data_IF_926314352183
#
_entry.id   IF_926314352183
#
_cell.length_a   1.000
_cell.length_b   1.000
_cell.length_c   1.000
_cell.angle_alpha   90.00
_cell.angle_beta   90.00
_cell.angle_gamma   90.00
#
_symmetry.space_group_name_H-M   'P 1'
#
loop_
_entity.id
_entity.type
_entity.pdbx_description
1 polymer ?
#
# COMPACT_ATOMS: atom_id res chain seq x y z
N UNK A 1 19.82 -17.06 14.53
CA UNK A 1 19.12 -16.46 14.15
C UNK A 1 18.14 -16.50 14.41
N UNK A 2 16.89 -16.32 14.93
CA UNK A 2 15.49 -15.88 15.16
C UNK A 2 14.62 -15.18 14.28
N UNK A 3 13.48 -15.21 14.56
CA UNK A 3 12.78 -13.24 13.11
C UNK A 3 13.85 -12.32 13.82
N UNK A 4 14.17 -11.81 12.86
CA UNK A 4 15.17 -10.55 12.74
C UNK A 4 14.28 -9.50 12.78
N UNK A 5 14.38 -8.01 13.00
CA UNK A 5 13.79 -6.50 13.37
C UNK A 5 13.42 -6.61 11.58
N UNK A 6 13.72 -7.04 10.63
CA UNK A 6 13.70 -6.46 9.50
C UNK A 6 12.59 -7.20 9.17
N UNK A 7 11.97 -8.41 9.59
CA UNK A 7 10.64 -9.79 9.35
C UNK A 7 10.11 -8.45 10.38
N UNK A 8 10.23 -8.28 11.60
CA UNK A 8 9.03 -7.36 12.15
C UNK A 8 8.51 -5.85 11.70
N UNK A 9 9.96 -5.58 10.81
CA UNK A 9 9.37 -4.71 10.14
C UNK A 9 7.98 -4.51 9.14
N UNK A 10 8.90 -5.34 8.29
CA UNK A 10 7.88 -5.97 7.06
C UNK A 10 6.97 -6.35 7.32
N UNK A 11 6.52 -7.20 8.18
CA UNK A 11 5.11 -7.14 9.22
C UNK A 11 4.41 -6.05 9.53
N UNK A 12 4.73 -5.57 10.60
CA UNK A 12 4.27 -3.87 10.84
C UNK A 12 3.86 -2.92 9.68
N UNK A 13 4.41 -3.34 8.50
CA UNK A 13 4.14 -2.68 7.02
C UNK A 13 3.21 -3.52 6.54
N UNK A 14 2.60 -4.53 6.72
CA UNK A 14 1.84 -5.87 6.05
C UNK A 14 2.35 -6.32 5.40
N UNK A 15 3.19 -6.37 4.39
CA UNK A 15 3.66 -7.04 3.59
C UNK A 15 3.86 -8.55 2.96
N UNK A 16 3.26 -8.85 4.18
CA UNK A 16 2.73 -9.79 4.35
C UNK A 16 0.90 -10.64 4.61
N UNK A 17 0.38 -9.69 5.00
CA UNK A 17 -1.02 -9.59 4.86
C UNK A 17 -1.70 -9.21 4.50
N UNK A 18 -3.14 -9.68 4.04
CA UNK A 18 -3.71 -8.95 3.95
C UNK A 18 -4.39 -7.51 3.89
N UNK A 19 -4.38 -6.68 2.80
CA UNK A 19 -4.90 -5.04 2.83
C UNK A 19 -6.00 -4.98 2.95
N UNK A 20 -7.12 -5.98 3.00
CA UNK A 20 -8.24 -5.99 3.13
C UNK A 20 -9.38 -5.08 2.52
N UNK A 21 -8.91 -4.75 0.99
CA UNK A 21 -9.84 -4.37 0.11
C UNK A 21 -10.43 -4.56 -0.46
N UNK A 22 -11.87 -3.82 -0.82
CA UNK A 22 -12.92 -4.10 -1.19
C UNK A 22 -13.21 -5.02 -2.72
N UNK A 23 -12.40 -5.44 -3.23
CA UNK A 23 -12.28 -6.27 -4.07
C UNK A 23 -11.80 -8.03 -3.74
N UNK A 24 -12.84 -8.88 -4.96
CA UNK A 24 -12.32 -10.30 -4.33
C UNK A 24 -10.89 -10.43 -4.86
N UNK A 25 -10.94 -11.88 -4.48
CA UNK A 25 -9.67 -12.69 -4.71
C UNK A 25 -8.19 -12.31 -3.91
N UNK A 26 -8.20 -11.27 -3.11
CA UNK A 26 -7.04 -10.79 -2.78
C UNK A 26 -5.83 -11.83 -2.70
N UNK A 27 -4.75 -11.87 -2.57
CA UNK A 27 -3.60 -12.26 -2.21
C UNK A 27 -2.76 -11.89 -1.53
N UNK A 28 -2.22 -12.62 -0.42
CA UNK A 28 -0.92 -12.20 0.31
C UNK A 28 0.27 -12.29 -0.17
N UNK A 29 0.87 -11.68 0.31
CA UNK A 29 2.79 -11.79 -0.32
C UNK A 29 3.24 -12.87 1.16
N UNK A 30 4.53 -12.79 0.87
CA UNK A 30 5.19 -13.91 1.96
C UNK A 30 6.53 -12.40 2.03
N UNK A 31 6.88 -12.75 3.27
CA UNK A 31 8.01 -12.38 4.33
C UNK A 31 9.12 -12.90 4.34
N UNK A 32 10.33 -13.67 4.08
CA UNK A 32 11.15 -14.48 3.82
C UNK A 32 11.89 -14.51 5.34
N UNK A 33 11.51 -16.00 6.01
CA UNK A 33 11.73 -16.40 7.44
C UNK A 33 12.60 -17.49 7.23
N UNK A 34 12.97 -18.11 8.61
CA UNK A 34 13.39 -19.49 8.91
C UNK A 34 12.38 -20.29 8.65
N UNK A 35 11.20 -20.23 9.32
CA UNK A 35 10.02 -20.77 9.32
C UNK A 35 9.56 -20.92 7.57
N UNK A 36 9.30 -19.44 6.83
CA UNK A 36 8.45 -19.60 5.66
C UNK A 36 9.82 -20.59 4.85
N UNK A 37 11.37 -20.44 5.27
CA UNK A 37 11.79 -21.14 4.25
C UNK A 37 11.62 -22.50 4.64
N UNK A 38 11.27 -23.19 5.66
CA UNK A 38 10.90 -24.67 6.05
C UNK A 38 9.84 -25.16 5.57
N UNK A 39 8.56 -24.30 5.52
CA UNK A 39 7.02 -24.67 4.90
C UNK A 39 7.35 -24.69 3.24
N UNK A 40 8.17 -23.55 2.83
CA UNK A 40 8.39 -23.69 1.07
C UNK A 40 9.55 -25.34 0.97
N UNK A 41 10.24 -25.42 1.50
CA UNK A 41 10.44 -26.67 1.17
C UNK A 41 10.30 -27.91 2.13
N UNK A 42 9.03 -27.89 2.27
CA UNK A 42 8.07 -28.90 3.14
C UNK A 42 7.22 -29.19 1.66
N UNK A 43 6.56 -27.73 1.53
CA UNK A 43 5.52 -27.78 -0.13
C UNK A 43 6.36 -28.30 -1.29
N UNK A 44 7.43 -27.71 -1.61
CA UNK A 44 7.97 -28.01 -2.94
C UNK A 44 10.12 -28.05 -2.78
N UNK A 45 10.01 -29.35 -2.37
CA UNK A 45 11.85 -29.02 -2.06
C UNK A 45 12.75 -29.21 -3.57
N UNK A 46 11.99 -29.45 -4.46
CA UNK A 46 13.13 -29.21 -5.78
C UNK A 46 13.14 -27.69 -6.27
N UNK A 47 12.55 -27.04 -5.70
CA UNK A 47 12.09 -25.49 -5.89
C UNK A 47 12.85 -24.52 -4.77
N UNK A 48 13.05 -25.48 -3.41
CA UNK A 48 13.72 -24.71 -2.76
C UNK A 48 14.29 -25.75 -1.71
N UNK A 49 15.50 -26.01 -2.07
CA UNK A 49 16.20 -27.11 -1.79
C UNK A 49 16.60 -26.53 -0.56
N UNK A 50 16.63 -25.46 0.58
CA UNK A 50 17.59 -24.96 0.96
C UNK A 50 16.62 -24.36 2.50
N UNK A 51 16.88 -25.36 3.87
CA UNK A 51 16.31 -24.77 4.71
C UNK A 51 16.57 -23.96 5.64
N UNK A 52 17.80 -24.29 5.76
CA UNK A 52 18.79 -23.56 6.75
C UNK A 52 18.57 -21.76 6.17
N UNK A 53 18.63 -21.46 7.34
CA UNK A 53 19.00 -19.59 7.41
C UNK A 53 20.76 -19.58 7.88
N UNK A 54 20.66 -18.45 7.18
CA UNK A 54 22.32 -18.04 6.83
C UNK A 54 22.44 -16.55 6.82
N UNK A 55 23.34 -15.73 7.48
CA UNK A 55 23.41 -14.35 7.53
C UNK A 55 23.43 -13.58 6.18
N UNK A 56 23.71 -14.68 5.23
CA UNK A 56 23.38 -13.98 4.11
C UNK A 56 22.08 -13.77 3.66
N UNK A 57 21.22 -14.49 4.13
CA UNK A 57 19.41 -14.25 3.62
C UNK A 57 19.73 -13.00 4.47
N UNK A 58 19.49 -12.95 5.86
CA UNK A 58 19.78 -11.47 5.97
C UNK A 58 19.96 -9.92 5.17
N UNK A 59 21.18 -9.81 4.60
CA UNK A 59 21.46 -9.10 3.52
C UNK A 59 20.50 -9.82 2.45
N UNK A 60 20.63 -10.46 1.93
CA UNK A 60 19.39 -10.55 0.41
C UNK A 60 18.01 -9.86 0.85
N UNK A 61 17.82 -10.29 2.16
CA UNK A 61 16.23 -9.72 2.54
C UNK A 61 16.06 -8.16 2.89
N UNK A 62 17.51 -7.45 3.19
CA UNK A 62 17.59 -6.13 3.33
C UNK A 62 17.54 -5.34 2.13
N UNK A 63 18.05 -5.40 1.01
CA UNK A 63 17.75 -5.14 -0.36
C UNK A 63 16.74 -5.51 -1.28
N UNK A 64 15.78 -6.75 -0.79
CA UNK A 64 14.44 -6.85 -1.22
C UNK A 64 14.86 -8.46 -2.15
N UNK A 65 16.14 -9.20 -2.16
CA UNK A 65 16.05 -9.84 -2.80
C UNK A 65 15.47 -10.81 -1.70
N UNK A 66 16.12 -12.40 -2.39
CA UNK A 66 15.89 -13.73 -1.63
C UNK A 66 13.96 -14.42 -1.92
N UNK A 67 13.90 -15.22 -0.82
CA UNK A 67 12.46 -15.74 -1.08
C UNK A 67 11.45 -14.53 -0.79
N UNK A 68 11.63 -13.49 -0.86
CA UNK A 68 10.67 -12.75 0.33
C UNK A 68 9.77 -12.48 -1.51
N UNK A 69 8.44 -12.14 -1.68
CA UNK A 69 7.41 -12.11 -2.41
C UNK A 69 6.35 -11.30 -1.60
N UNK A 70 6.05 -10.02 -2.53
CA UNK A 70 5.20 -8.95 -2.00
C UNK A 70 4.27 -8.69 -2.83
N UNK A 71 2.82 -8.27 -2.92
CA UNK A 71 1.86 -8.30 -3.70
C UNK A 71 2.30 -6.20 -4.22
N UNK A 72 1.86 -6.03 -5.43
CA UNK A 72 2.23 -4.47 -5.55
C UNK A 72 1.50 -3.66 -4.93
N UNK A 73 -0.06 -4.08 -4.60
CA UNK A 73 -1.14 -3.03 -3.55
C UNK A 73 -0.42 -3.16 -2.11
N UNK A 74 0.18 -4.28 -1.44
CA UNK A 74 0.66 -4.61 -0.01
C UNK A 74 2.04 -3.65 -0.71
N UNK A 75 2.99 -3.18 -1.39
CA UNK A 75 4.19 -2.74 -1.48
C UNK A 75 3.67 -0.96 -1.39
N UNK A 76 2.65 -0.83 -2.63
CA UNK A 76 2.02 0.72 -2.35
C UNK A 76 1.46 1.23 -1.08
N UNK A 77 0.69 -0.03 -0.33
CA UNK A 77 -0.08 0.48 0.96
C UNK A 77 1.03 0.98 2.16
N UNK A 78 2.14 -0.07 2.16
CA UNK A 78 3.08 -0.02 2.50
C UNK A 78 4.57 1.34 2.62
N UNK A 79 4.49 1.92 1.17
CA UNK A 79 4.57 3.29 0.64
C UNK A 79 3.32 4.71 1.17
N UNK A 80 2.35 4.24 1.52
CA UNK A 80 1.43 4.67 1.23
C UNK A 80 1.17 5.43 3.07
N UNK A 81 1.66 4.40 3.71
CA UNK A 81 1.92 4.07 5.60
C UNK A 81 3.24 4.92 5.62
N UNK A 82 4.31 4.76 5.02
CA UNK A 82 5.24 5.24 5.56
C UNK A 82 5.32 6.86 5.32
N UNK A 83 4.36 7.39 4.08
CA UNK A 83 4.11 8.56 3.50
C UNK A 83 3.54 9.33 4.72
N UNK A 84 2.31 8.83 5.09
CA UNK A 84 1.24 9.42 5.64
C UNK A 84 2.48 9.52 7.64
N UNK A 85 3.05 9.36 7.70
CA UNK A 85 3.43 8.98 8.80
C UNK A 85 3.44 7.45 9.99
N UNK A 86 2.95 6.74 9.25
CA UNK A 86 3.10 5.35 9.93
C UNK A 86 1.55 5.17 10.01
N UNK A 87 0.31 5.15 9.80
CA UNK A 87 -0.77 4.84 9.64
C UNK A 87 -1.26 4.07 8.82
N UNK A 88 -1.29 2.41 8.61
CA UNK A 88 -1.77 1.60 7.63
C UNK A 88 -3.27 1.79 7.49
N UNK A 89 -3.67 1.67 6.89
CA UNK A 89 -5.36 2.08 5.91
C UNK A 89 -5.75 0.95 5.65
N UNK A 90 -6.61 0.17 5.29
CA UNK A 90 -7.13 -0.32 4.34
C UNK A 90 -7.17 0.57 2.76
N UNK A 91 -6.91 -0.45 1.88
CA UNK A 91 -7.27 0.81 0.42
C UNK A 91 -8.58 0.42 0.36
N UNK A 92 -9.44 1.22 -0.22
CA UNK A 92 -10.71 1.19 -0.35
C UNK A 92 -10.93 1.41 -2.31
N UNK A 93 -11.84 0.79 -3.43
CA UNK A 93 -11.88 1.03 -4.32
C UNK A 93 -13.19 1.75 -5.03
N UNK A 94 -14.32 1.92 -3.58
CA UNK A 94 -15.49 1.96 -3.39
C UNK A 94 -16.04 3.02 -2.71
N UNK A 95 -16.10 4.12 -2.68
CA UNK A 95 -16.27 5.45 -1.44
C UNK A 95 -17.28 5.00 -0.83
N UNK A 96 -18.97 5.13 -1.90
CA UNK A 96 -19.73 4.95 -1.44
C UNK A 96 -21.10 4.28 -2.11
N UNK A 97 -21.96 3.96 -1.90
CA UNK A 97 -23.46 3.45 -2.53
C UNK A 97 -24.17 4.26 -2.23
N UNK A 98 -24.76 4.75 -3.93
CA UNK A 98 -25.35 5.18 -3.83
C UNK A 98 -26.98 4.86 -4.51
N UNK A 99 -27.94 5.25 -4.65
CA UNK A 99 -29.38 5.21 -5.31
C UNK A 99 -29.57 5.61 -6.34
N UNK A 100 -30.48 5.35 -7.06
CA UNK A 100 -30.92 5.85 -8.81
C UNK A 100 -30.68 7.16 -8.71
N UNK A 101 -31.12 8.14 -7.68
CA UNK A 101 -31.36 9.34 -7.52
C UNK A 101 -29.41 10.34 -7.26
N UNK A 102 -28.89 9.12 -7.08
CA UNK A 102 -27.57 9.54 -6.43
C UNK A 102 -27.27 10.29 -4.94
N UNK A 103 -28.26 9.74 -4.08
CA UNK A 103 -28.21 9.99 -2.84
C UNK A 103 -27.71 9.03 -1.85
N UNK A 104 -26.68 8.97 -1.22
CA UNK A 104 -25.66 8.10 -0.20
C UNK A 104 -26.55 7.09 -0.10
N UNK A 105 -26.65 6.01 0.05
CA UNK A 105 -27.04 4.53 0.83
C UNK A 105 -26.11 4.52 1.97
N UNK A 106 -24.79 3.64 1.28
CA UNK A 106 -23.84 3.44 2.44
C UNK A 106 -22.49 4.56 1.71
N UNK A 107 -21.66 4.99 2.81
CA UNK A 107 -20.79 5.65 3.29
C UNK A 107 -19.39 4.98 3.43
N UNK A 108 -18.80 4.34 2.59
CA UNK A 108 -17.33 4.14 2.93
C UNK A 108 -16.37 4.76 4.07
N UNK A 109 -15.96 4.41 5.25
CA UNK A 109 -14.62 5.41 5.90
C UNK A 109 -13.97 4.60 6.27
N UNK A 110 -12.21 5.26 5.92
CA UNK A 110 -11.34 4.78 6.17
C UNK A 110 -11.16 3.93 7.52
N UNK A 111 -10.84 2.80 7.18
CA UNK A 111 -10.18 1.37 8.56
C UNK A 111 -8.84 1.39 8.72
N UNK A 112 -8.30 1.93 9.83
CA UNK A 112 -7.01 1.44 10.42
C UNK A 112 -6.96 0.11 10.42
N UNK A 113 -5.94 -0.29 10.40
CA UNK A 113 -5.04 -1.70 10.31
C UNK A 113 -4.21 -1.99 10.89
N UNK A 114 -3.46 -0.63 11.61
CA UNK A 114 -2.40 -0.43 12.53
C UNK A 114 -1.37 0.65 12.26
N UNK A 115 -0.09 0.70 13.11
CA UNK A 115 0.33 2.19 13.11
C UNK A 115 1.53 1.49 13.00
N UNK A 116 2.66 1.91 12.21
CA UNK A 116 4.24 1.34 12.14
C UNK A 116 4.59 2.63 12.94
N UNK A 117 5.64 2.56 14.11
CA UNK A 117 6.49 3.36 14.68
C UNK A 117 7.44 4.11 14.33
N UNK A 118 7.11 5.53 13.65
CA UNK A 118 8.15 5.76 12.63
C UNK A 118 8.72 7.29 13.62
N UNK A 119 9.55 7.45 14.10
CA UNK A 119 10.19 8.74 15.08
C UNK A 119 10.96 9.03 13.99
N UNK A 120 10.89 10.99 14.37
CA UNK A 120 11.72 11.47 13.25
C UNK A 120 13.25 11.29 13.20
N UNK A 121 13.46 10.60 14.10
CA UNK A 121 15.09 10.36 13.97
C UNK A 121 15.41 8.68 13.13
N UNK A 122 13.93 7.99 12.54
CA UNK A 122 14.47 6.83 11.70
C UNK A 122 13.71 7.04 10.58
N UNK A 123 12.78 8.42 10.46
CA UNK A 123 12.16 8.30 9.34
C UNK A 123 12.30 9.23 8.42
N UNK A 124 13.22 10.37 8.87
CA UNK A 124 13.20 11.86 8.30
C UNK A 124 15.09 11.30 7.89
N UNK A 125 16.05 9.99 8.13
CA UNK A 125 16.84 10.30 6.76
C UNK A 125 16.52 9.19 5.93
N UNK A 126 15.29 8.41 5.87
CA UNK A 126 15.31 7.51 4.79
C UNK A 126 14.29 8.19 3.90
N UNK A 127 13.15 9.03 4.26
CA UNK A 127 12.77 10.24 3.93
C UNK A 127 14.14 11.16 2.74
N UNK A 128 14.45 11.72 3.12
CA UNK A 128 15.66 12.43 2.90
C UNK A 128 16.50 11.56 1.65
N UNK A 129 16.88 10.30 1.69
CA UNK A 129 16.99 8.97 0.70
C UNK A 129 16.39 9.22 -0.05
N UNK A 130 15.16 8.69 0.34
CA UNK A 130 13.82 8.30 -1.02
C UNK A 130 13.88 9.71 -1.47
N UNK A 131 13.95 11.18 -1.73
CA UNK A 131 13.89 12.31 -1.80
C UNK A 131 15.20 12.41 -2.94
N UNK A 132 16.05 12.04 -2.59
CA UNK A 132 17.49 12.02 -3.23
C UNK A 132 17.44 11.30 -4.53
N UNK A 133 16.63 9.89 -4.39
CA UNK A 133 16.35 9.30 -5.74
C UNK A 133 15.74 10.14 -6.86
N UNK A 134 14.95 10.55 -6.61
CA UNK A 134 14.05 11.78 -7.68
C UNK A 134 15.05 13.44 -7.64
N UNK A 135 15.42 13.82 -6.94
CA UNK A 135 15.61 15.08 -6.61
C UNK A 135 17.44 15.26 -6.78
N UNK A 136 17.64 14.55 -6.71
CA UNK A 136 19.55 14.72 -6.51
C UNK A 136 20.08 14.00 -8.14
N UNK A 137 20.72 15.18 -8.48
CA UNK A 137 21.92 14.78 -9.70
C UNK A 137 22.29 13.21 -9.69
N UNK A 138 22.78 12.50 -8.57
CA UNK A 138 23.41 11.58 -8.46
C UNK A 138 21.93 10.23 -8.21
N UNK A 139 20.97 10.62 -8.07
CA UNK A 139 19.87 10.01 -7.72
C UNK A 139 18.83 8.87 -8.88
N UNK A 140 19.41 7.85 -8.92
CA UNK A 140 19.02 6.71 -9.33
C UNK A 140 17.10 6.87 -10.75
N UNK A 141 16.64 7.97 -10.05
CA UNK A 141 15.64 8.58 -10.91
C UNK A 141 15.64 9.92 -11.42
N UNK A 142 16.77 10.65 -11.32
CA UNK A 142 16.71 12.15 -11.22
C UNK A 142 16.58 12.03 -13.13
N UNK A 143 17.25 11.53 -13.86
CA UNK A 143 17.29 11.74 -15.15
C UNK A 143 16.10 11.65 -15.81
N UNK A 144 15.37 10.46 -15.58
CA UNK A 144 13.93 9.92 -16.05
C UNK A 144 12.57 11.31 -15.67
N UNK A 145 13.14 11.45 -14.43
CA UNK A 145 11.74 12.50 -13.54
C UNK A 145 12.55 13.80 -14.10
N UNK A 146 13.19 14.07 -14.49
CA UNK A 146 13.81 15.57 -14.54
C UNK A 146 13.63 16.04 -16.92
N UNK A 147 13.42 14.54 -17.19
CA UNK A 147 13.07 14.65 -18.86
C UNK A 147 11.66 14.95 -19.05
N UNK A 148 11.00 13.33 -17.76
CA UNK A 148 9.76 13.36 -18.34
C UNK A 148 8.63 14.57 -17.44
N UNK A 149 8.96 15.32 -16.47
CA UNK A 149 8.20 15.41 -15.60
C UNK A 149 8.03 17.51 -16.03
N UNK A 150 7.00 17.88 -16.27
CA UNK A 150 6.68 19.46 -16.80
C UNK A 150 6.37 20.39 -15.98
N UNK A 151 6.07 19.90 -14.66
CA UNK A 151 5.67 20.51 -13.42
C UNK A 151 6.71 21.14 -12.55
N UNK A 152 6.92 21.92 -11.94
CA UNK A 152 7.69 21.94 -11.01
C UNK A 152 8.00 21.06 -9.81
N UNK A 153 8.76 20.27 -9.72
CA UNK A 153 9.17 19.46 -8.76
C UNK A 153 9.54 20.39 -7.08
N UNK A 154 10.04 21.74 -7.23
CA UNK A 154 10.07 22.51 -5.69
C UNK A 154 8.97 22.30 -5.19
N UNK A 155 7.60 23.00 -6.22
CA UNK A 155 6.65 22.86 -5.66
C UNK A 155 5.58 21.68 -5.36
N UNK A 156 5.94 20.63 -5.71
CA UNK A 156 5.58 19.45 -5.90
C UNK A 156 6.65 18.36 -5.97
N UNK A 157 7.48 18.37 -4.54
CA UNK A 157 8.51 17.72 -4.78
C UNK A 157 8.11 15.81 -4.18
N UNK A 158 9.09 14.81 -5.29
CA UNK A 158 8.59 13.77 -5.31
C UNK A 158 9.63 12.97 -4.26
N UNK A 159 9.19 11.74 -3.50
CA UNK A 159 10.24 11.13 -3.38
C UNK A 159 9.77 9.48 -4.14
N UNK A 160 10.86 8.87 -3.98
CA UNK A 160 11.00 7.62 -4.79
C UNK A 160 12.08 6.11 -4.36
N UNK A 161 11.78 5.34 -5.28
CA UNK A 161 12.88 4.26 -4.62
C UNK A 161 12.66 3.53 -6.29
N UNK A 162 13.83 3.40 -7.16
CA UNK A 162 14.08 1.83 -7.80
C UNK A 162 14.13 0.40 -7.75
N UNK A 163 13.42 -0.32 -8.31
CA UNK A 163 13.55 -1.77 -7.87
C UNK A 163 13.81 -2.81 -8.67
N UNK A 164 15.20 -3.34 -9.12
CA UNK A 164 15.37 -4.24 -9.85
C UNK A 164 14.83 -5.79 -9.35
N UNK A 165 14.46 -6.61 -9.27
CA UNK A 165 13.92 -8.15 -8.82
C UNK A 165 14.45 -9.16 -9.36
N UNK A 166 15.46 -10.05 -9.24
CA UNK A 166 15.52 -10.77 -9.98
C UNK A 166 14.87 -12.14 -10.34
N UNK A 167 14.76 -12.51 -11.62
CA UNK A 167 14.09 -13.60 -11.52
C UNK A 167 14.87 -15.06 -12.11
N UNK A 168 14.12 -15.74 -12.46
CA UNK A 168 14.78 -16.88 -12.75
C UNK A 168 15.57 -17.19 -14.06
N UNK A 169 17.07 -17.52 -13.75
CA UNK A 169 17.83 -18.17 -14.77
C UNK A 169 17.39 -17.96 -16.31
N UNK A 170 18.21 -16.85 -17.22
CA UNK A 170 17.64 -16.64 -18.37
C UNK A 170 16.41 -15.69 -18.68
N UNK A 171 15.87 -15.05 -17.65
CA UNK A 171 15.17 -14.28 -18.04
C UNK A 171 15.24 -12.84 -17.58
N UNK A 172 15.08 -11.52 -18.06
CA UNK A 172 15.24 -10.06 -17.54
C UNK A 172 14.76 -10.38 -16.37
N UNK A 173 15.13 -9.23 -15.43
CA UNK A 173 14.50 -9.00 -13.72
C UNK A 173 12.99 -8.05 -14.08
N UNK A 174 12.59 -7.88 -13.25
CA UNK A 174 11.37 -6.99 -12.90
C UNK A 174 11.52 -5.95 -12.76
N UNK A 175 10.98 -4.77 -13.33
CA UNK A 175 11.38 -3.17 -13.61
C UNK A 175 10.15 -2.69 -12.46
N UNK A 176 10.91 -2.45 -11.39
CA UNK A 176 10.15 -1.34 -10.21
C UNK A 176 9.94 -0.08 -10.09
N UNK A 177 9.52 0.74 -9.79
CA UNK A 177 9.25 1.53 -9.14
C UNK A 177 8.54 2.19 -8.48
N UNK A 178 8.59 2.68 -7.37
CA UNK A 178 7.36 3.74 -6.78
C UNK A 178 8.00 4.93 -6.20
N UNK A 179 6.57 5.69 -6.67
CA UNK A 179 6.91 7.39 -6.24
C UNK A 179 5.80 7.91 -5.31
N UNK A 180 5.81 8.86 -4.14
CA UNK A 180 4.84 9.57 -3.73
C UNK A 180 5.23 10.77 -3.73
N UNK A 181 4.18 12.11 -3.24
CA UNK A 181 4.31 12.78 -3.92
C UNK A 181 2.88 13.59 -3.02
N UNK A 182 2.61 15.38 -3.39
CA UNK A 182 4.50 16.13 -2.82
C UNK A 182 4.51 15.54 -1.26
N UNK A 183 5.70 15.90 -0.78
CA UNK A 183 6.17 15.12 0.62
C UNK A 183 5.79 16.29 1.42
N UNK A 184 5.49 17.19 1.66
CA UNK A 184 4.90 18.30 2.72
C UNK A 184 3.13 17.51 3.07
N UNK A 185 2.50 17.11 2.26
CA UNK A 185 0.89 16.38 2.01
C UNK A 185 1.06 15.37 1.34
N UNK A 186 1.43 14.39 1.67
CA UNK A 186 1.23 13.21 0.70
C UNK A 186 -0.02 13.45 -0.32
N UNK A 187 0.02 13.07 -1.22
CA UNK A 187 -1.55 13.04 -2.05
C UNK A 187 -1.74 11.50 -2.54
N UNK A 188 -0.18 11.06 -3.23
CA UNK A 188 -0.42 10.16 -4.42
C UNK A 188 0.62 9.36 -3.84
N UNK A 189 0.83 8.00 -4.15
CA UNK A 189 1.63 6.65 -4.33
C UNK A 189 1.30 5.92 -5.51
N UNK A 190 1.89 6.22 -6.02
CA UNK A 190 2.30 5.35 -7.59
C UNK A 190 2.99 4.90 -7.39
N UNK A 191 2.62 3.17 -7.91
CA UNK A 191 3.78 1.99 -7.97
C UNK A 191 3.55 1.38 -9.71
N UNK A 192 4.32 1.07 -10.20
CA UNK A 192 4.46 0.76 -11.31
C UNK A 192 6.03 -0.65 -11.45
N UNK A 193 5.31 -1.80 -11.88
CA UNK A 193 5.99 -3.09 -11.78
C UNK A 193 5.46 -3.87 -13.13
N UNK A 194 6.81 -4.29 -14.02
CA UNK A 194 7.04 -4.73 -15.18
C UNK A 194 7.42 -5.99 -15.30
N UNK A 195 6.72 -6.95 -15.51
CA UNK A 195 7.57 -8.17 -15.51
C UNK A 195 8.36 -8.69 -16.74
N UNK A 196 9.43 -8.52 -16.73
CA UNK A 196 10.86 -8.97 -17.01
C UNK A 196 11.22 -7.37 -17.97
N UNK A 197 11.25 -6.26 -17.24
CA UNK A 197 11.28 -5.46 -17.90
C UNK A 197 12.86 -4.58 -17.60
N UNK A 198 13.58 -5.16 -17.29
CA UNK A 198 14.33 -4.73 -16.76
C UNK A 198 14.63 -3.99 -15.54
N UNK A 199 16.02 -2.73 -15.73
CA UNK A 199 16.01 -2.09 -14.50
C UNK A 199 14.85 -1.40 -14.40
N UNK A 200 14.74 -0.72 -13.10
CA UNK A 200 13.80 0.02 -12.36
C UNK A 200 14.24 1.75 -13.18
N UNK A 201 14.72 2.31 -13.41
CA UNK A 201 14.67 3.23 -14.35
C UNK A 201 14.75 3.80 -15.25
N UNK A 202 14.40 2.50 -16.24
CA UNK A 202 14.62 2.68 -17.58
C UNK A 202 13.32 2.42 -17.96
N UNK A 203 12.50 1.14 -17.18
CA UNK A 203 10.94 1.22 -17.39
C UNK A 203 10.35 1.65 -16.72
N UNK A 204 9.86 1.21 -15.33
CA UNK A 204 9.00 1.32 -14.21
C UNK A 204 8.92 2.81 -14.10
N UNK A 205 10.19 3.72 -13.48
CA UNK A 205 10.16 5.09 -13.77
C UNK A 205 9.44 5.81 -14.68
N UNK A 206 9.71 5.75 -16.01
CA UNK A 206 8.69 6.62 -16.89
C UNK A 206 7.20 6.31 -16.53
N UNK A 207 7.15 5.34 -16.41
CA UNK A 207 5.44 5.09 -16.30
C UNK A 207 5.02 6.09 -14.96
N UNK A 208 5.93 5.75 -14.24
CA UNK A 208 5.45 6.56 -12.80
C UNK A 208 5.85 7.78 -13.16
N UNK A 209 6.52 8.90 -13.96
CA UNK A 209 6.60 9.90 -13.86
C UNK A 209 5.60 10.39 -14.46
N UNK A 210 5.21 9.75 -16.01
CA UNK A 210 3.70 10.45 -16.89
C UNK A 210 2.18 10.87 -15.86
N UNK A 211 2.59 9.16 -14.94
CA UNK A 211 1.68 9.61 -14.25
C UNK A 211 1.44 10.34 -13.36
N UNK A 212 2.41 10.42 -12.82
CA UNK A 212 2.57 12.32 -11.92
C UNK A 212 2.20 13.03 -12.74
N UNK A 213 2.57 13.29 -13.61
CA UNK A 213 2.68 14.14 -14.79
C UNK A 213 0.73 14.58 -15.17
N UNK A 214 0.79 13.73 -15.70
CA UNK A 214 -1.23 13.63 -15.26
C UNK A 214 -1.84 13.92 -13.86
N UNK A 215 -1.43 13.18 -12.80
CA UNK A 215 -2.01 13.71 -11.63
C UNK A 215 -2.00 14.82 -11.27
N UNK A 216 -0.82 15.88 -11.52
CA UNK A 216 -0.56 16.90 -10.86
C UNK A 216 -0.98 18.24 -11.97
N UNK A 217 -0.86 17.48 -13.25
CA UNK A 217 -1.46 18.68 -14.54
C UNK A 217 -3.18 18.85 -15.18
N UNK A 218 -3.66 17.57 -14.42
CA UNK A 218 -4.95 17.42 -14.74
C UNK A 218 -5.58 17.49 -13.00
N UNK A 219 -7.13 18.49 -13.26
CA UNK A 219 -7.97 18.65 -12.09
C UNK A 219 -8.72 17.24 -12.05
N UNK A 220 -7.74 16.49 -10.98
CA UNK A 220 -8.77 14.84 -10.35
C UNK A 220 -10.18 15.43 -9.82
N UNK A 221 -11.42 15.53 -10.36
CA UNK A 221 -12.65 15.95 -9.67
C UNK A 221 -12.59 15.09 -8.60
N UNK A 222 -12.79 15.49 -7.61
CA UNK A 222 -13.29 14.59 -6.23
C UNK A 222 -14.66 13.89 -6.53
N UNK A 223 -15.34 12.96 -6.30
CA UNK A 223 -16.55 12.40 -6.09
C UNK A 223 -17.08 13.56 -5.28
N UNK A 224 -18.35 14.00 -5.95
CA UNK A 224 -19.11 15.08 -4.72
C UNK A 224 -20.25 14.36 -4.73
N UNK A 225 -20.43 13.29 -3.17
CA UNK A 225 -21.59 12.56 -3.09
C UNK A 225 -22.35 13.78 -3.02
N UNK A 226 -23.56 13.14 -2.94
CA UNK A 226 -25.04 13.96 -2.36
C UNK A 226 -25.10 13.29 -1.03
N UNK A 227 -25.80 14.46 -0.31
CA UNK A 227 -26.07 14.62 1.24
C UNK A 227 -26.92 12.63 1.39
N UNK A 228 -26.02 12.34 2.10
CA UNK A 228 -26.36 10.66 2.93
C UNK A 228 -28.28 10.93 3.02
N UNK A 229 -28.99 9.86 2.86
CA UNK A 229 -30.34 9.43 3.36
C UNK A 229 -30.09 9.10 4.62
N UNK A 230 -31.14 9.54 5.77
CA UNK A 230 -31.22 9.18 6.80
C UNK A 230 -31.58 7.69 6.73
N UNK A 231 -30.83 6.66 7.26
CA UNK A 231 -31.25 5.08 7.51
C UNK A 231 -33.10 5.64 8.34
N UNK A 232 -33.83 5.12 8.26
CA UNK A 232 -35.10 4.98 8.99
C UNK A 232 -34.64 4.18 10.04
N UNK A 233 -34.71 4.38 11.15
CA UNK A 233 -34.86 4.09 12.32
C UNK A 233 -35.92 2.93 12.92
N UNK A 234 -35.94 1.82 12.44
CA UNK A 234 -37.03 1.08 12.63
C UNK A 234 -37.82 1.34 14.13
N UNK A 235 -38.68 1.96 14.48
CA UNK A 235 -39.31 2.29 15.75
C UNK A 235 -40.52 0.94 15.50
N UNK A 236 -39.81 0.01 16.46
CA UNK A 236 -40.57 -1.86 16.68
C UNK A 236 -41.81 -1.26 17.88
N UNK A 237 -43.13 -1.02 17.85
CA UNK A 237 -44.08 -0.83 18.46
C UNK A 237 -44.16 -2.14 18.80
N UNK A 238 -43.38 -2.84 20.76
CA UNK A 238 -44.18 -3.64 21.10
C UNK A 238 -45.54 -3.29 21.55
N UNK A 239 -46.60 -3.61 21.52
CA UNK A 239 -47.24 -3.48 22.13
C UNK A 239 -48.03 -4.66 23.18
N UNK A 240 -47.60 -4.22 24.37
CA UNK A 240 -47.92 -5.22 25.32
C UNK A 240 -49.35 -5.19 25.75
N UNK A 241 -49.67 -6.65 26.10
CA UNK A 241 -51.38 -6.77 26.55
C UNK A 241 -51.54 -5.77 28.14
N UNK A 242 -52.49 -5.20 27.90
CA UNK A 242 -52.52 -4.48 29.69
C UNK A 242 -51.52 -3.23 29.71
N UNK A 243 -52.15 -1.85 29.68
CA UNK A 243 -51.83 -0.79 29.70
C UNK A 243 -50.79 -0.26 29.89
N UNK A 244 -49.05 -0.34 28.83
CA UNK A 244 -48.79 1.26 29.44
C UNK A 244 -47.68 1.01 28.13
N UNK A 245 -47.87 2.15 26.59
CA UNK A 245 -46.81 2.05 25.66
C UNK A 245 -45.78 2.60 26.16
N UNK A 246 -45.03 2.01 26.16
CA UNK A 246 -42.91 2.36 25.90
C UNK A 246 -42.44 2.33 24.69
N UNK A 247 -41.56 2.89 23.79
CA UNK A 247 -41.19 3.28 23.01
C UNK A 247 -39.44 3.02 22.90
N UNK A 248 -39.07 1.85 23.08
CA UNK A 248 -37.63 1.52 23.26
C UNK A 248 -37.20 2.06 21.38
N UNK A 249 -35.92 2.90 21.78
CA UNK A 249 -35.48 3.12 20.52
C UNK A 249 -34.03 2.15 20.38
N UNK A 250 -33.61 1.57 19.59
CA UNK A 250 -32.98 0.47 19.47
C UNK A 250 -32.04 1.27 18.36
N UNK A 251 -30.55 1.82 18.60
CA UNK A 251 -29.30 2.20 17.47
C UNK A 251 -28.83 0.88 16.98
N UNK A 252 -28.77 0.77 15.65
CA UNK A 252 -27.92 -0.87 15.15
C UNK A 252 -26.97 -0.52 15.43
N UNK A 253 -25.86 -1.16 16.18
CA UNK A 253 -24.89 -1.36 16.29
C UNK A 253 -24.57 -2.34 15.08
N UNK A 254 -23.28 -1.51 13.93
CA UNK A 254 -22.88 -2.65 13.17
C UNK A 254 -21.70 -3.57 13.86
N UNK A 255 -21.87 -4.67 13.90
CA UNK A 255 -21.05 -5.74 14.72
C UNK A 255 -20.65 -6.71 13.05
N UNK A 256 -19.91 -5.98 12.40
CA UNK A 256 -19.13 -7.10 11.72
C UNK A 256 -17.96 -8.09 12.16
N UNK A 257 -18.62 -9.33 12.32
CA UNK A 257 -17.34 -9.96 13.03
C UNK A 257 -16.39 -10.53 11.52
#
# INVERSE_FOLDING_TARGET
>A
YGETPIQNVAHAYGLDQYTNVDIPNEVTGRVDSPTVRRQLHAQAPLAFPHVQWYTGDNIEMAFGQGTTAVTPLALANAYATFANGGTRYTPEVAAAVVDAHGRVVIRYQPRVLGHVNLPPSVRNPILRGLEGVVMSPSGTGYGTFHSIINFSLANFPIAGKTGTASNQHGQEPNSLFVGFGPLNHPKYVVLCVIGQGGYGADAAAPVVAETFNYLVTHSIRPIRLKAQIPVPTSTTTTKKAGHTTSTTTTTPSNTNG
#
